data_IF_353463169361
#
_entry.id   IF_353463169361
#
_cell.length_a   1.000
_cell.length_b   1.000
_cell.length_c   1.000
_cell.angle_alpha   90.00
_cell.angle_beta   90.00
_cell.angle_gamma   90.00
#
_symmetry.space_group_name_H-M   'P 1'
#
loop_
_entity.id
_entity.type
_entity.pdbx_description
1 polymer ?
#
# COMPACT_ATOMS: atom_id res chain seq x y z
N UNK A 1 7.65 5.55 -3.88
CA UNK A 1 7.83 4.83 -2.53
C UNK A 1 8.83 3.83 -2.19
N UNK A 2 9.44 4.05 -1.38
CA UNK A 2 10.85 3.08 -1.12
C UNK A 2 10.39 2.01 -1.02
N UNK A 3 9.54 1.36 -0.16
CA UNK A 3 8.52 0.32 -0.14
C UNK A 3 8.48 -0.62 -1.24
N UNK A 4 8.75 -0.35 -2.84
CA UNK A 4 8.38 -0.82 -3.83
C UNK A 4 9.40 -1.05 -3.83
N UNK A 5 10.26 -0.39 -4.07
CA UNK A 5 11.78 -0.90 -4.59
C UNK A 5 12.42 -2.46 -3.49
N UNK A 6 12.10 -2.41 -1.89
CA UNK A 6 12.95 -3.09 -1.40
C UNK A 6 12.34 -4.17 -0.67
N UNK A 7 10.61 -4.08 -0.72
CA UNK A 7 9.81 -5.01 -0.24
C UNK A 7 8.52 -5.83 -1.56
N UNK A 8 8.94 -7.22 -1.27
CA UNK A 8 7.91 -8.28 -1.88
C UNK A 8 6.51 -8.09 -1.36
N UNK A 9 6.61 -7.69 0.25
CA UNK A 9 5.03 -8.08 0.22
C UNK A 9 5.29 -6.65 1.47
N UNK A 10 3.47 -6.04 1.44
CA UNK A 10 3.47 -5.22 2.79
C UNK A 10 2.23 -5.49 3.19
N UNK A 11 2.30 -4.22 4.24
CA UNK A 11 1.16 -4.48 5.09
C UNK A 11 0.81 -3.30 5.46
N UNK A 12 -0.68 -2.81 5.54
CA UNK A 12 -1.29 -1.59 5.59
C UNK A 12 -2.22 -1.32 6.64
N UNK A 13 -1.75 -0.58 7.90
CA UNK A 13 -2.12 -0.24 9.18
C UNK A 13 -3.01 0.81 9.15
N UNK A 14 -4.30 1.01 9.75
CA UNK A 14 -5.34 2.17 10.43
C UNK A 14 -5.83 1.79 11.52
N UNK A 15 -5.48 2.95 12.41
CA UNK A 15 -5.60 2.95 13.89
C UNK A 15 -5.65 1.59 14.59
N UNK A 16 -4.38 0.57 14.10
CA UNK A 16 -4.08 -0.07 14.93
C UNK A 16 -4.59 -1.25 14.36
N UNK A 17 -5.31 -1.27 13.07
CA UNK A 17 -5.68 -2.27 12.43
C UNK A 17 -4.76 -2.62 11.48
N UNK A 18 -4.51 -3.55 10.56
CA UNK A 18 -4.09 -4.45 9.73
C UNK A 18 -5.56 -4.51 8.67
N UNK A 19 -5.28 -3.64 7.47
CA UNK A 19 -6.58 -3.08 6.58
C UNK A 19 -6.53 -3.71 5.04
N UNK A 20 -5.00 -4.12 5.32
CA UNK A 20 -4.54 -4.78 3.92
C UNK A 20 -3.09 -5.18 3.76
N UNK A 21 -3.10 -6.33 3.18
CA UNK A 21 -2.11 -6.95 2.78
C UNK A 21 -1.95 -7.67 1.72
N UNK A 22 -0.66 -7.91 0.98
CA UNK A 22 -0.42 -8.63 -0.04
C UNK A 22 0.83 -8.45 -0.33
N UNK A 23 1.33 -8.81 -1.57
CA UNK A 23 2.13 -8.51 -2.59
C UNK A 23 1.95 -7.34 -2.84
N UNK A 24 3.85 -6.41 -2.80
CA UNK A 24 3.53 -5.20 -2.51
C UNK A 24 3.26 -4.95 -4.21
N UNK A 25 3.81 -5.41 -5.06
CA UNK A 25 3.21 -4.66 -6.57
C UNK A 25 1.47 -5.32 -6.89
N UNK A 26 1.25 -5.94 -6.15
CA UNK A 26 -0.88 -6.38 -6.14
C UNK A 26 -1.50 -5.11 -5.27
N UNK A 27 -0.58 -5.08 -4.43
CA UNK A 27 -1.60 -3.73 -3.33
C UNK A 27 -1.06 -2.32 -4.09
N UNK A 28 -0.20 -2.23 -4.49
CA UNK A 28 0.21 -0.90 -5.28
C UNK A 28 -0.56 -0.64 -6.68
N UNK A 29 -0.75 -1.94 -7.01
CA UNK A 29 -1.45 -2.25 -8.88
C UNK A 29 -3.17 -2.31 -8.95
N UNK A 30 -3.43 -2.82 -7.57
CA UNK A 30 -5.11 -2.69 -7.10
C UNK A 30 -5.34 -2.83 -5.80
N UNK A 31 -5.13 -1.39 -5.52
CA UNK A 31 -5.39 -1.27 -4.20
C UNK A 31 -6.98 -1.56 -3.55
N UNK A 32 -7.27 -2.29 -2.67
CA UNK A 32 -9.02 -2.58 -2.38
C UNK A 32 -9.05 -2.29 -1.19
N UNK A 33 -8.59 -1.22 -0.22
CA UNK A 33 -9.13 -0.86 0.34
C UNK A 33 -8.76 0.78 -0.06
N UNK A 34 -9.99 1.78 0.39
CA UNK A 34 -9.76 2.90 -0.34
C UNK A 34 -8.75 3.96 0.56
N UNK A 35 -8.77 3.36 1.78
CA UNK A 35 -7.32 4.36 2.40
C UNK A 35 -5.90 4.24 1.92
N UNK A 36 -5.97 2.56 1.45
CA UNK A 36 -4.83 2.73 0.48
C UNK A 36 -4.58 3.19 -0.59
N UNK A 37 -5.60 3.41 -1.03
CA UNK A 37 -5.24 4.00 -2.44
C UNK A 37 -5.01 5.47 -2.36
N UNK A 38 -6.10 6.38 -1.11
CA UNK A 38 -5.87 7.67 -0.83
C UNK A 38 -3.72 7.51 -0.37
N UNK A 39 -3.70 6.72 0.31
CA UNK A 39 -2.56 6.53 0.65
C UNK A 39 -1.28 6.70 -0.54
N UNK A 40 -1.63 5.50 -1.42
CA UNK A 40 -0.42 6.26 -2.59
C UNK A 40 -0.78 6.77 -3.68
N UNK A 41 -1.97 7.51 -3.67
CA UNK A 41 -2.39 8.62 -4.53
C UNK A 41 -1.51 10.03 -4.16
N UNK A 42 -1.42 10.26 -2.49
CA UNK A 42 -0.62 11.04 -1.82
C UNK A 42 0.47 11.04 -2.00
N UNK A 43 1.55 9.92 -2.80
CA UNK A 43 2.85 9.92 -2.19
C UNK A 43 3.10 10.29 -4.44
N UNK A 44 4.04 11.38 -4.13
CA UNK A 44 4.32 12.21 -5.74
C UNK A 44 5.56 11.36 -6.04
N UNK A 45 5.35 11.20 -7.43
CA UNK A 45 6.00 10.36 -8.38
C UNK A 45 5.80 8.73 -8.53
N UNK A 46 4.41 8.35 -8.36
CA UNK A 46 4.07 7.21 -8.07
C UNK A 46 2.96 7.18 -9.24
#
# INVERSE_FOLDING_TARGET
>A
AVVRKLCERVLIMWRGKIIEQGATAEVFAKPRHPYTRALIEAVPGE
#
